data_IF_991656739641
#
_entry.id   IF_991656739641
#
_cell.length_a   1.000
_cell.length_b   1.000
_cell.length_c   1.000
_cell.angle_alpha   90.00
_cell.angle_beta   90.00
_cell.angle_gamma   90.00
#
_symmetry.space_group_name_H-M   'P 1'
#
loop_
_entity.id
_entity.type
_entity.pdbx_description
1 polymer ?
#
# COMPACT_ATOMS: atom_id res chain seq x y z
N UNK A 1 -9.34 -12.59 -13.56
CA UNK A 1 -9.13 -13.67 -12.16
C UNK A 1 -8.45 -12.92 -11.16
N UNK A 2 -8.06 -11.62 -11.10
CA UNK A 2 -6.92 -11.01 -9.91
C UNK A 2 -7.86 -10.15 -9.07
N UNK A 3 -9.09 -9.36 -9.41
CA UNK A 3 -9.46 -8.38 -8.85
C UNK A 3 -9.91 -8.48 -7.25
N UNK A 4 -10.33 -10.16 -6.98
CA UNK A 4 -10.80 -10.57 -5.58
C UNK A 4 -10.05 -10.92 -4.53
N UNK A 5 -8.64 -11.16 -4.92
CA UNK A 5 -7.97 -11.54 -3.64
C UNK A 5 -6.83 -9.57 -3.37
N UNK A 6 -6.90 -9.10 -4.49
CA UNK A 6 -6.46 -7.46 -4.22
C UNK A 6 -7.41 -6.78 -3.05
N UNK A 7 -8.81 -7.16 -2.82
CA UNK A 7 -9.65 -6.73 -2.40
C UNK A 7 -10.13 -6.90 -0.86
N UNK A 8 -9.51 -8.31 -1.11
CA UNK A 8 -9.31 -9.03 0.72
C UNK A 8 -8.50 -9.12 1.05
N UNK A 9 -7.41 -8.44 0.44
CA UNK A 9 -6.12 -8.18 1.02
C UNK A 9 -6.20 -6.96 1.73
N UNK A 10 -6.56 -5.99 0.90
CA UNK A 10 -6.99 -4.65 1.61
C UNK A 10 -8.00 -4.78 2.56
N UNK A 11 -9.05 -5.40 2.79
CA UNK A 11 -9.76 -5.16 3.95
C UNK A 11 -9.33 -6.33 5.12
N UNK A 12 -8.36 -6.63 4.76
CA UNK A 12 -7.33 -7.49 5.87
C UNK A 12 -6.09 -6.38 6.76
N UNK A 13 -5.25 -5.51 5.93
CA UNK A 13 -5.05 -4.39 5.87
C UNK A 13 -5.16 -3.49 6.83
N UNK A 14 -6.59 -3.41 6.12
CA UNK A 14 -7.68 -2.00 7.11
C UNK A 14 -7.73 -2.41 8.18
N UNK A 15 -8.58 -3.55 8.49
CA UNK A 15 -8.75 -4.47 9.71
C UNK A 15 -7.87 -3.72 10.55
N UNK A 16 -6.95 -3.93 10.20
CA UNK A 16 -5.48 -3.09 11.41
C UNK A 16 -5.17 -1.47 11.14
N UNK A 17 -5.71 -0.70 10.36
CA UNK A 17 -6.22 0.37 10.20
C UNK A 17 -7.08 1.07 11.50
N UNK A 18 -6.12 1.24 12.32
CA UNK A 18 -7.01 1.86 13.44
C UNK A 18 -7.37 3.39 12.63
N UNK A 19 -9.03 3.34 12.56
CA UNK A 19 -9.46 4.81 12.53
C UNK A 19 -9.53 5.23 13.29
N UNK A 20 -8.93 5.47 14.74
CA UNK A 20 -8.63 6.59 16.00
C UNK A 20 -7.82 6.98 15.47
N UNK A 21 -6.64 6.44 14.59
CA UNK A 21 -5.34 7.18 14.48
C UNK A 21 -5.04 8.12 13.57
N UNK A 22 -6.41 8.30 13.04
CA UNK A 22 -6.43 9.48 12.18
C UNK A 22 -6.76 10.75 12.71
N UNK A 23 -6.30 11.85 11.41
CA UNK A 23 -6.18 13.36 11.75
C UNK A 23 -7.65 13.70 11.89
N UNK A 24 -7.89 14.39 13.17
CA UNK A 24 -9.19 15.13 13.24
C UNK A 24 -9.61 15.85 12.25
N UNK A 25 -10.89 15.73 11.90
CA UNK A 25 -11.71 16.16 10.60
C UNK A 25 -11.09 15.37 9.49
N UNK A 26 -10.41 14.31 9.60
CA UNK A 26 -10.14 13.57 8.19
C UNK A 26 -11.46 12.87 7.60
N UNK A 27 -11.66 13.04 6.58
CA UNK A 27 -12.22 12.39 5.71
C UNK A 27 -11.68 10.65 5.37
N UNK A 28 -12.21 9.97 6.20
CA UNK A 28 -11.28 8.69 6.15
C UNK A 28 -11.75 8.03 5.17
N UNK A 29 -13.05 7.92 4.41
CA UNK A 29 -13.30 6.84 3.33
C UNK A 29 -11.89 7.89 2.25
N UNK A 30 -12.08 8.87 2.26
CA UNK A 30 -11.10 9.34 0.91
C UNK A 30 -9.49 9.10 1.27
N UNK A 31 -9.41 8.97 2.66
CA UNK A 31 -7.85 8.70 2.98
C UNK A 31 -7.52 7.34 2.62
N UNK A 32 -8.16 6.29 2.91
CA UNK A 32 -8.38 5.00 2.58
C UNK A 32 -8.66 4.55 0.87
N UNK A 33 -9.31 5.66 0.11
CA UNK A 33 -9.18 5.46 -1.31
C UNK A 33 -7.30 5.60 -1.89
N UNK A 34 -6.73 7.05 -0.97
CA UNK A 34 -5.64 7.39 -1.34
C UNK A 34 -4.32 6.49 -1.50
N UNK A 35 -4.84 5.97 0.02
CA UNK A 35 -3.89 4.55 0.65
C UNK A 35 -3.81 3.12 -0.78
N UNK A 36 -5.33 3.37 -0.86
CA UNK A 36 -5.39 1.98 -2.05
C UNK A 36 -4.73 2.26 -3.43
N UNK A 37 -4.91 3.30 -3.83
CA UNK A 37 -4.38 3.92 -5.51
C UNK A 37 -2.86 3.84 -5.28
N UNK A 38 -2.45 3.80 -3.97
CA UNK A 38 -0.54 4.24 -3.73
C UNK A 38 -0.56 2.88 -3.79
N UNK A 39 -1.22 1.79 -2.94
CA UNK A 39 -0.68 0.81 -3.06
C UNK A 39 -0.74 -0.12 -4.15
N UNK A 40 -1.62 0.38 -5.15
CA UNK A 40 -1.86 -0.40 -6.35
C UNK A 40 -1.01 -0.04 -7.10
N UNK A 41 -0.63 1.23 -7.59
CA UNK A 41 0.40 1.95 -7.84
C UNK A 41 1.78 1.16 -7.71
N UNK A 42 2.18 1.28 -6.73
CA UNK A 42 2.92 0.59 -6.04
C UNK A 42 3.51 -0.62 -6.96
N UNK A 43 2.37 -1.53 -6.72
CA UNK A 43 2.40 -2.95 -7.23
C UNK A 43 2.78 -3.03 -8.91
N UNK A 44 1.74 -2.29 -9.21
CA UNK A 44 2.28 -2.03 -11.03
C UNK A 44 3.65 -1.30 -10.91
N UNK A 45 4.16 -0.61 -10.60
CA UNK A 45 6.02 -0.09 -10.66
C UNK A 45 6.62 -1.36 -10.30
N UNK A 46 6.33 -1.93 -9.24
CA UNK A 46 7.30 -2.89 -8.84
C UNK A 46 7.32 -4.48 -9.83
N UNK A 47 5.88 -4.65 -10.36
CA UNK A 47 5.75 -5.86 -11.40
C UNK A 47 6.36 -5.09 -12.82
N UNK A 48 6.49 -4.02 -13.29
CA UNK A 48 7.15 -3.40 -14.42
C UNK A 48 8.87 -3.41 -14.34
N UNK A 49 8.90 -3.02 -12.98
CA UNK A 49 10.80 -3.63 -12.55
C UNK A 49 11.07 -5.01 -12.83
N UNK A 50 10.20 -6.09 -11.88
CA UNK A 50 10.54 -7.35 -12.46
C UNK A 50 10.52 -8.09 -13.26
N UNK A 51 9.32 -7.61 -14.29
CA UNK A 51 9.45 -7.98 -15.66
C UNK A 51 10.67 -8.65 -16.49
N UNK A 52 11.57 -8.02 -16.01
CA UNK A 52 13.27 -7.65 -16.87
C UNK A 52 13.71 -8.65 -16.07
N UNK A 53 13.46 -8.96 -14.75
CA UNK A 53 14.47 -9.94 -13.63
C UNK A 53 14.26 -11.03 -13.34
N UNK A 54 14.83 -12.28 -13.61
CA UNK A 54 14.55 -13.64 -13.17
C UNK A 54 13.94 -13.63 -11.57
N UNK A 55 13.02 -14.45 -11.76
CA UNK A 55 12.76 -15.01 -10.06
C UNK A 55 13.50 -14.66 -9.04
N UNK A 56 14.52 -15.77 -9.34
CA UNK A 56 15.30 -15.74 -8.22
C UNK A 56 16.60 -15.09 -8.07
N UNK A 57 16.39 -13.82 -8.77
CA UNK A 57 17.08 -12.30 -8.66
C UNK A 57 16.40 -11.38 -7.64
N UNK A 58 14.70 -11.29 -7.66
CA UNK A 58 13.92 -10.78 -7.28
C UNK A 58 14.33 -10.11 -5.84
N UNK A 59 14.65 -8.61 -5.72
CA UNK A 59 15.29 -8.62 -4.21
C UNK A 59 14.08 -7.89 -3.53
N UNK A 60 13.56 -8.58 -2.76
CA UNK A 60 12.23 -8.22 -2.26
C UNK A 60 12.28 -7.67 -0.76
N UNK A 61 13.65 -7.49 -0.14
CA UNK A 61 13.64 -6.78 0.85
C UNK A 61 13.82 -4.86 0.22
N UNK A 62 14.20 -5.00 -0.61
CA UNK A 62 14.40 -3.44 -1.27
C UNK A 62 13.08 -3.24 -1.33
N UNK A 63 12.40 -3.78 -2.09
CA UNK A 63 10.89 -3.89 -2.59
C UNK A 63 9.88 -3.51 -1.20
N UNK A 64 10.26 -4.27 -0.17
CA UNK A 64 9.83 -4.16 1.16
C UNK A 64 10.13 -2.60 1.72
N UNK A 65 10.94 -2.39 1.73
CA UNK A 65 11.76 -1.08 1.84
C UNK A 65 11.57 -0.06 1.49
N UNK A 66 11.01 -0.08 0.43
CA UNK A 66 10.62 1.03 -0.55
C UNK A 66 9.05 1.07 -0.40
N UNK A 67 8.52 0.13 -0.03
CA UNK A 67 6.91 0.46 0.32
C UNK A 67 6.74 0.85 1.82
N UNK A 68 7.48 0.39 2.65
CA UNK A 68 7.54 1.33 3.77
C UNK A 68 8.35 2.79 4.08
N UNK A 69 8.47 3.25 3.27
CA UNK A 69 8.61 4.40 2.85
C UNK A 69 7.79 5.18 2.35
N UNK A 70 6.28 4.55 1.58
CA UNK A 70 5.49 5.10 1.10
C UNK A 70 4.39 5.06 1.96
N UNK A 71 4.38 3.83 2.93
CA UNK A 71 3.57 3.91 4.05
C UNK A 71 3.60 5.31 5.11
N UNK A 72 5.02 5.07 5.38
CA UNK A 72 5.01 6.31 6.66
C UNK A 72 4.98 7.51 6.01
N UNK A 73 5.16 8.20 4.67
CA UNK A 73 4.74 9.15 4.10
C UNK A 73 2.90 9.53 4.36
N UNK A 74 2.23 8.57 4.07
CA UNK A 74 0.62 8.09 4.18
C UNK A 74 0.51 7.94 5.57
N UNK A 75 1.40 7.64 6.30
CA UNK A 75 0.89 8.14 8.04
C UNK A 75 1.29 9.13 8.11
N UNK A 76 2.61 9.88 7.74
CA UNK A 76 2.44 11.42 8.02
C UNK A 76 1.23 12.24 7.37
N UNK A 77 1.20 11.48 6.16
CA UNK A 77 -0.21 12.83 5.75
C UNK A 77 -1.76 12.89 6.65
N UNK A 78 -1.76 11.64 6.66
CA UNK A 78 -3.17 10.88 7.24
C UNK A 78 -3.45 10.70 8.79
N UNK A 79 -2.12 9.94 9.63
CA UNK A 79 -2.68 9.81 10.82
C UNK A 79 -1.92 11.15 11.79
N UNK A 80 -2.54 11.09 13.08
CA UNK A 80 -2.20 12.09 14.00
C UNK A 80 -0.64 11.68 14.28
#
# INVERSE_FOLDING_TARGET
>A
RNKGHIATGFKMLFAEFDASKFREGMDIPKAIEVISWTLEGFSKKQQEKIKLVPLNKIDYESILAEMDLYLELLKKCFYR
#
